data_IF_849087342796
#
_entry.id   IF_849087342796
#
_cell.length_a   1.000
_cell.length_b   1.000
_cell.length_c   1.000
_cell.angle_alpha   90.00
_cell.angle_beta   90.00
_cell.angle_gamma   90.00
#
_symmetry.space_group_name_H-M   'P 1'
#
loop_
_entity.id
_entity.type
_entity.pdbx_description
1 polymer ?
#
# COMPACT_ATOMS: atom_id res chain seq x y z
N UNK A 1 48.68 -47.02 38.75
CA UNK A 1 48.76 -46.02 38.61
C UNK A 1 47.60 -45.67 37.31
N UNK A 2 47.33 -47.16 36.40
CA UNK A 2 46.52 -46.56 35.09
C UNK A 2 45.17 -46.07 35.36
N UNK A 3 44.81 -46.51 36.44
CA UNK A 3 43.06 -46.19 36.38
C UNK A 3 43.07 -44.40 36.80
N UNK A 4 43.76 -43.51 37.28
CA UNK A 4 43.56 -42.24 37.90
C UNK A 4 43.84 -41.56 36.43
N UNK A 5 45.65 -42.05 35.61
CA UNK A 5 45.34 -41.00 34.23
C UNK A 5 44.33 -41.58 33.59
N UNK A 6 43.84 -42.48 33.34
CA UNK A 6 42.88 -42.70 32.33
C UNK A 6 41.21 -42.06 32.67
N UNK A 7 41.08 -41.40 33.82
CA UNK A 7 39.81 -40.55 34.54
C UNK A 7 40.22 -39.27 34.56
N UNK A 8 41.39 -38.92 34.49
CA UNK A 8 41.98 -37.48 34.29
C UNK A 8 41.38 -36.29 32.85
N UNK A 9 42.15 -37.27 32.12
CA UNK A 9 42.41 -37.25 30.43
C UNK A 9 41.02 -37.50 30.04
N UNK A 10 39.85 -38.63 30.26
CA UNK A 10 38.38 -38.54 30.21
C UNK A 10 37.32 -36.94 31.05
N UNK A 11 38.18 -36.69 31.76
CA UNK A 11 37.50 -35.40 31.98
C UNK A 11 37.82 -34.11 31.41
N UNK A 12 39.30 -33.89 31.33
CA UNK A 12 39.96 -32.85 30.15
C UNK A 12 39.15 -33.30 29.38
N UNK A 13 39.23 -34.17 28.48
CA UNK A 13 38.50 -34.48 27.43
C UNK A 13 36.64 -34.03 27.09
N UNK A 14 36.10 -33.86 28.00
CA UNK A 14 34.65 -34.06 28.28
C UNK A 14 34.77 -32.51 28.55
N UNK A 15 35.48 -31.80 29.34
CA UNK A 15 35.50 -30.06 29.49
C UNK A 15 35.55 -29.80 28.10
N UNK A 16 36.49 -29.87 27.33
CA UNK A 16 36.71 -29.54 26.46
C UNK A 16 35.88 -29.46 24.81
N UNK A 17 35.22 -30.42 24.89
CA UNK A 17 34.24 -30.52 24.27
C UNK A 17 33.22 -29.30 24.43
N UNK A 18 32.70 -29.76 26.11
CA UNK A 18 32.00 -28.29 26.52
C UNK A 18 32.15 -26.89 26.15
N UNK A 19 33.37 -26.72 26.09
CA UNK A 19 33.72 -25.80 25.56
C UNK A 19 33.83 -25.33 24.47
N UNK A 20 34.13 -26.38 23.15
CA UNK A 20 33.51 -26.30 21.89
C UNK A 20 32.33 -26.24 21.73
N UNK A 21 31.41 -26.64 22.67
CA UNK A 21 30.32 -26.48 22.34
C UNK A 21 29.67 -25.25 22.55
N UNK A 22 29.94 -24.75 23.83
CA UNK A 22 29.86 -23.32 24.24
C UNK A 22 30.15 -22.31 23.03
N UNK A 23 31.43 -22.67 22.39
CA UNK A 23 32.36 -21.79 21.35
C UNK A 23 31.16 -21.62 20.24
N UNK A 24 30.88 -22.76 19.50
CA UNK A 24 30.35 -22.89 18.14
C UNK A 24 28.39 -22.24 18.31
N UNK A 25 27.94 -22.66 19.72
CA UNK A 25 27.27 -22.09 19.83
C UNK A 25 26.87 -20.61 20.26
N UNK A 26 27.99 -19.91 20.51
CA UNK A 26 28.07 -18.17 20.70
C UNK A 26 28.44 -17.80 19.15
N UNK A 27 29.41 -18.75 18.76
CA UNK A 27 29.41 -18.13 16.72
C UNK A 27 28.28 -18.32 16.27
N UNK A 28 27.41 -19.60 16.21
CA UNK A 28 25.93 -19.40 15.63
C UNK A 28 25.05 -18.15 16.26
N UNK A 29 25.11 -18.00 17.50
CA UNK A 29 24.35 -16.59 17.79
C UNK A 29 24.28 -15.54 17.07
N UNK A 30 26.10 -15.45 17.14
CA UNK A 30 26.51 -14.07 16.45
C UNK A 30 26.23 -13.94 15.06
N UNK A 31 26.43 -14.87 14.33
CA UNK A 31 25.88 -14.95 12.84
C UNK A 31 24.24 -14.77 12.62
N UNK A 32 23.58 -15.68 13.16
CA UNK A 32 21.89 -15.75 13.27
C UNK A 32 21.50 -13.93 13.64
N UNK A 33 22.19 -13.51 14.70
CA UNK A 33 21.67 -11.76 14.81
C UNK A 33 23.01 -10.89 13.77
N UNK A 34 23.03 -11.35 13.44
CA UNK A 34 24.20 -10.88 11.78
C UNK A 34 23.45 -11.26 10.75
N UNK A 35 22.90 -12.29 10.36
CA UNK A 35 21.74 -12.42 9.49
C UNK A 35 20.18 -11.60 9.54
N UNK A 36 19.85 -11.44 10.82
CA UNK A 36 18.85 -11.02 11.25
C UNK A 36 18.96 -9.09 11.04
N UNK A 37 20.05 -8.94 11.67
CA UNK A 37 20.50 -7.17 11.40
C UNK A 37 19.96 -6.86 9.92
N UNK A 38 20.98 -8.26 9.04
CA UNK A 38 21.10 -7.41 7.74
C UNK A 38 19.31 -7.63 7.10
N UNK A 39 18.77 -8.60 7.35
CA UNK A 39 17.26 -9.11 6.48
C UNK A 39 16.22 -7.41 7.14
N UNK A 40 16.74 -7.90 8.90
CA UNK A 40 15.93 -6.07 8.97
C UNK A 40 15.95 -5.20 8.23
N UNK A 41 17.25 -4.84 8.30
CA UNK A 41 18.04 -3.77 7.32
C UNK A 41 17.47 -3.49 5.81
N UNK A 42 17.34 -4.78 5.22
CA UNK A 42 16.81 -4.93 3.87
C UNK A 42 15.46 -5.07 3.62
N UNK A 43 14.68 -4.78 4.57
CA UNK A 43 13.12 -5.10 4.43
C UNK A 43 12.40 -3.64 4.77
N UNK A 44 13.42 -2.59 5.84
CA UNK A 44 13.04 -1.75 6.32
C UNK A 44 13.91 -0.15 5.64
N UNK A 45 14.62 -0.48 4.66
CA UNK A 45 15.59 0.68 3.71
C UNK A 45 14.96 0.40 2.22
N UNK A 46 15.26 1.48 1.50
CA UNK A 46 14.77 2.05 0.35
C UNK A 46 16.32 1.92 -0.75
N UNK A 47 16.13 0.68 -1.65
CA UNK A 47 17.30 0.45 -1.93
C UNK A 47 17.42 1.45 -3.42
N UNK A 48 17.04 2.21 -4.00
CA UNK A 48 17.12 3.20 -5.07
C UNK A 48 15.53 2.69 -6.46
N UNK A 49 15.74 3.38 -7.13
CA UNK A 49 14.81 3.19 -8.54
C UNK A 49 15.45 2.16 -9.13
N UNK A 50 14.57 0.72 -9.79
CA UNK A 50 14.71 -0.13 -10.67
C UNK A 50 15.43 0.88 -12.14
N UNK A 51 15.28 -0.69 -12.78
CA UNK A 51 15.51 0.01 -14.00
C UNK A 51 14.53 -0.04 -14.78
N UNK A 52 14.63 1.15 -15.75
CA UNK A 52 13.43 1.71 -16.31
C UNK A 52 12.88 0.38 -17.21
N UNK A 53 11.36 0.87 -17.89
CA UNK A 53 10.54 -0.63 -18.71
C UNK A 53 9.24 0.48 -19.18
N UNK A 54 8.92 -0.41 -20.50
CA UNK A 54 7.65 -0.03 -20.44
C UNK A 54 6.45 -0.08 -19.70
N UNK A 55 5.96 1.07 -19.53
CA UNK A 55 4.52 0.53 -18.61
C UNK A 55 3.66 -0.38 -19.58
N UNK A 56 2.59 -0.88 -19.08
CA UNK A 56 1.76 -1.89 -19.35
C UNK A 56 0.90 -1.09 -20.19
N UNK A 57 0.35 -1.66 -21.49
CA UNK A 57 -0.85 -0.30 -22.17
C UNK A 57 -1.80 -0.91 -21.42
N UNK A 58 -3.02 0.05 -21.35
CA UNK A 58 -4.56 -0.81 -21.12
C UNK A 58 -5.30 -1.63 -22.13
N UNK A 59 -5.62 -2.38 -21.85
CA UNK A 59 -6.59 -3.65 -22.59
C UNK A 59 -8.18 -3.40 -22.70
N UNK A 60 -8.35 -2.62 -21.62
CA UNK A 60 -9.97 -2.59 -21.28
C UNK A 60 -10.85 -2.25 -22.36
N UNK A 61 -11.98 -3.23 -23.43
CA UNK A 61 -12.98 -2.74 -23.99
C UNK A 61 -13.72 -2.09 -23.45
N UNK A 62 -14.04 -0.77 -24.66
CA UNK A 62 -15.09 -0.22 -24.19
C UNK A 62 -16.47 -1.04 -24.10
N UNK A 63 -16.69 -2.36 -24.82
CA UNK A 63 -17.71 -3.20 -24.63
C UNK A 63 -18.30 -3.87 -23.18
N UNK A 64 -17.44 -3.40 -22.37
CA UNK A 64 -17.04 -4.42 -21.14
C UNK A 64 -18.21 -3.01 -20.35
N UNK A 65 -18.02 -1.92 -20.18
CA UNK A 65 -18.43 -0.84 -19.39
C UNK A 65 -20.25 -0.99 -19.47
N UNK A 66 -20.74 -1.08 -18.05
CA UNK A 66 -22.00 -0.65 -18.13
C UNK A 66 -22.41 0.10 -16.95
N UNK A 67 -23.85 0.31 -16.51
CA UNK A 67 -24.33 0.49 -15.51
C UNK A 67 -24.95 -0.31 -14.58
N UNK A 68 -24.97 -1.09 -13.77
CA UNK A 68 -25.38 -2.13 -13.29
C UNK A 68 -26.48 -1.59 -12.69
N UNK A 69 -27.72 -2.60 -11.85
CA UNK A 69 -28.58 -2.60 -10.72
C UNK A 69 -28.46 -1.66 -10.31
N UNK A 70 -27.48 -1.13 -9.48
CA UNK A 70 -27.58 -0.88 -8.27
C UNK A 70 -26.76 0.86 -8.48
N UNK A 71 -26.89 0.81 -9.69
CA UNK A 71 -26.15 2.49 -10.92
C UNK A 71 -24.87 2.89 -10.31
N UNK A 72 -23.93 1.48 -10.47
CA UNK A 72 -22.37 1.68 -10.59
C UNK A 72 -22.27 1.78 -11.60
N UNK A 73 -21.28 2.37 -12.38
CA UNK A 73 -20.39 1.64 -13.53
C UNK A 73 -19.76 0.36 -13.13
N UNK A 74 -19.76 -0.69 -13.80
CA UNK A 74 -19.31 -1.53 -13.59
C UNK A 74 -18.79 -2.10 -15.35
N UNK A 75 -17.90 -3.38 -14.87
CA UNK A 75 -17.35 -4.17 -15.83
C UNK A 75 -17.30 -5.65 -16.48
N UNK A 76 -17.88 -6.23 -17.21
CA UNK A 76 -17.86 -7.41 -17.62
C UNK A 76 -17.45 -7.59 -19.11
N UNK A 77 -16.13 -8.65 -19.43
CA UNK A 77 -15.64 -8.60 -20.88
C UNK A 77 -14.71 -9.23 -20.46
N UNK A 78 -14.87 -10.40 -21.27
CA UNK A 78 -13.45 -11.62 -22.22
C UNK A 78 -12.89 -11.75 -20.40
N UNK A 79 -13.77 -12.18 -19.68
CA UNK A 79 -13.29 -12.70 -18.48
C UNK A 79 -12.93 -12.20 -17.37
N UNK A 80 -12.44 -11.00 -18.07
CA UNK A 80 -11.82 -9.54 -16.66
C UNK A 80 -13.44 -9.01 -16.24
N UNK A 81 -13.56 -9.12 -14.64
CA UNK A 81 -14.87 -7.94 -13.57
C UNK A 81 -14.78 -6.97 -13.36
N UNK A 82 -14.97 -6.41 -12.79
CA UNK A 82 -15.08 -5.19 -12.06
C UNK A 82 -15.46 -5.39 -10.62
N UNK A 83 -14.95 -5.37 -9.26
CA UNK A 83 -16.03 -5.03 -8.12
C UNK A 83 -16.75 -3.31 -7.86
N UNK A 84 -17.31 -3.31 -7.42
CA UNK A 84 -17.44 -2.18 -7.17
C UNK A 84 -17.08 -1.55 -5.61
N UNK A 85 -16.64 -0.20 -5.56
CA UNK A 85 -16.19 0.39 -4.42
C UNK A 85 -16.79 2.12 -4.36
N UNK A 86 -16.15 2.49 -2.91
CA UNK A 86 -16.16 3.92 -2.71
C UNK A 86 -14.16 3.97 -1.82
N UNK A 87 -13.82 5.15 -1.79
CA UNK A 87 -13.06 5.87 -0.88
C UNK A 87 -13.88 6.93 -0.22
N UNK A 88 -13.17 6.93 1.35
CA UNK A 88 -13.82 7.30 2.20
C UNK A 88 -12.71 8.00 2.78
N UNK A 89 -12.73 8.95 3.59
CA UNK A 89 -11.92 9.60 5.17
C UNK A 89 -12.95 10.25 5.78
N UNK A 90 -12.31 11.47 6.80
CA UNK A 90 -13.12 12.28 7.74
C UNK A 90 -14.20 12.96 6.84
N UNK A 91 -13.96 13.43 5.70
CA UNK A 91 -14.97 14.10 4.96
C UNK A 91 -16.14 13.36 4.83
N UNK A 92 -16.29 12.52 4.49
CA UNK A 92 -17.72 11.23 4.61
C UNK A 92 -18.40 11.39 6.26
N UNK A 93 -17.49 11.71 7.41
CA UNK A 93 -18.13 12.13 8.59
C UNK A 93 -18.74 10.31 9.33
N UNK A 94 -19.52 10.78 9.58
CA UNK A 94 -20.57 9.26 10.42
C UNK A 94 -21.03 8.42 9.17
N UNK A 95 -20.41 6.88 9.03
CA UNK A 95 -21.20 6.30 7.74
C UNK A 95 -21.96 5.08 8.11
N UNK A 96 -23.22 4.81 7.45
CA UNK A 96 -23.74 4.14 7.93
C UNK A 96 -23.58 2.38 7.27
N UNK A 97 -22.39 2.04 7.29
CA UNK A 97 -21.78 0.50 6.82
C UNK A 97 -22.79 -0.33 6.11
N UNK A 98 -23.82 -0.58 7.03
CA UNK A 98 -24.82 -1.70 7.13
C UNK A 98 -25.64 -1.40 5.72
N UNK A 99 -25.94 0.16 5.65
CA UNK A 99 -26.19 0.60 4.59
C UNK A 99 -25.86 1.12 3.28
N UNK A 100 -24.73 1.23 3.76
CA UNK A 100 -23.33 1.09 2.37
C UNK A 100 -23.65 0.06 1.42
N UNK A 101 -23.70 -1.37 2.92
CA UNK A 101 -23.24 -2.63 2.15
C UNK A 101 -24.49 -3.35 1.31
N UNK A 102 -25.40 -2.55 1.21
CA UNK A 102 -26.98 -2.49 1.06
C UNK A 102 -27.16 -2.18 -0.18
N UNK A 103 -26.53 -1.24 -0.43
CA UNK A 103 -26.52 0.34 -1.50
C UNK A 103 -25.51 -0.87 -2.95
N UNK A 104 -25.02 -1.67 -2.84
CA UNK A 104 -24.25 -2.44 -3.53
C UNK A 104 -22.36 -2.52 -3.94
N UNK A 105 -22.13 -1.80 -2.17
CA UNK A 105 -20.56 -1.63 -2.45
C UNK A 105 -19.91 -2.90 -1.90
N UNK A 106 -18.71 -3.19 -2.74
CA UNK A 106 -18.29 -4.38 -2.74
C UNK A 106 -17.42 -4.49 -1.67
N UNK A 107 -16.09 -3.48 -2.00
CA UNK A 107 -14.93 -2.57 -1.60
C UNK A 107 -15.33 -1.52 -0.92
N UNK A 108 -13.85 -1.45 -0.38
CA UNK A 108 -13.92 0.47 0.20
C UNK A 108 -12.50 0.69 0.58
N UNK A 109 -12.14 1.84 -0.12
CA UNK A 109 -10.54 2.24 0.44
C UNK A 109 -10.82 3.33 1.50
N UNK A 110 -10.22 2.95 2.60
CA UNK A 110 -10.43 4.49 3.81
C UNK A 110 -8.73 4.58 3.91
N UNK A 111 -9.15 6.22 4.07
CA UNK A 111 -7.81 6.78 4.11
C UNK A 111 -7.13 6.39 5.49
N UNK A 112 -6.14 5.77 5.93
CA UNK A 112 -5.54 5.52 7.01
C UNK A 112 -4.73 6.70 7.78
N UNK A 113 -4.55 7.90 7.27
CA UNK A 113 -3.59 9.06 7.20
C UNK A 113 -2.97 9.82 6.32
N UNK A 114 -2.12 10.84 6.96
CA UNK A 114 -2.02 11.52 6.20
C UNK A 114 -0.73 12.15 6.56
N UNK A 115 0.24 12.98 5.66
CA UNK A 115 1.27 14.16 6.46
C UNK A 115 0.75 15.64 5.96
N UNK A 116 1.04 16.15 7.04
CA UNK A 116 0.76 17.72 6.75
C UNK A 116 1.72 18.27 5.42
N UNK A 117 0.87 19.56 4.71
CA UNK A 117 1.32 20.11 3.75
C UNK A 117 2.55 21.29 4.40
N UNK A 118 3.01 21.42 5.41
CA UNK A 118 3.35 22.46 6.03
C UNK A 118 4.93 21.93 6.50
N UNK A 119 4.50 20.95 7.07
CA UNK A 119 5.60 20.18 7.63
C UNK A 119 6.25 18.55 7.52
N UNK A 120 5.27 18.01 7.09
CA UNK A 120 5.32 16.69 6.56
C UNK A 120 5.02 15.79 8.18
N UNK A 121 4.57 15.95 8.69
CA UNK A 121 4.27 15.54 10.42
C UNK A 121 2.86 14.56 9.67
N UNK A 122 2.88 13.14 10.21
CA UNK A 122 2.41 12.05 10.15
C UNK A 122 0.67 12.39 10.90
N UNK A 123 -0.05 11.62 10.83
CA UNK A 123 -1.62 12.01 11.36
C UNK A 123 -2.17 10.82 10.75
N UNK A 124 -3.00 10.12 11.81
CA UNK A 124 -4.11 9.34 11.67
C UNK A 124 -5.24 9.87 11.22
N UNK A 125 -6.12 9.63 10.15
CA UNK A 125 -7.67 9.85 9.96
C UNK A 125 -8.52 10.14 11.06
N UNK A 126 -9.44 11.06 11.58
CA UNK A 126 -9.77 10.86 12.53
C UNK A 126 -10.93 9.77 12.49
N UNK A 127 -11.69 9.05 11.57
CA UNK A 127 -12.61 8.27 11.38
C UNK A 127 -11.64 6.85 10.61
N UNK A 128 -10.40 6.90 10.66
CA UNK A 128 -9.52 5.49 10.32
C UNK A 128 -10.19 3.76 10.72
N UNK A 129 -10.09 4.08 12.54
CA UNK A 129 -10.31 3.13 12.78
C UNK A 129 -12.24 2.85 13.35
N UNK A 130 -13.09 3.62 13.08
CA UNK A 130 -14.17 3.56 13.00
C UNK A 130 -14.67 3.06 11.55
N UNK A 131 -13.53 3.16 10.55
CA UNK A 131 -14.72 3.35 9.48
C UNK A 131 -13.77 1.29 8.89
N UNK A 132 -12.81 1.38 9.52
CA UNK A 132 -11.87 -0.11 8.89
C UNK A 132 -12.93 -1.25 10.13
N UNK A 133 -13.34 -1.06 11.00
CA UNK A 133 -13.35 -2.11 11.73
C UNK A 133 -15.45 -2.20 11.37
N UNK A 134 -16.20 -0.94 11.05
CA UNK A 134 -17.50 -1.16 10.18
C UNK A 134 -17.23 -2.01 9.34
N UNK A 135 -16.76 -1.61 7.96
CA UNK A 135 -16.83 -1.82 7.06
C UNK A 135 -16.66 -3.16 6.90
N UNK A 136 -15.41 -3.92 7.51
CA UNK A 136 -15.28 -5.30 7.37
C UNK A 136 -16.17 -6.23 8.53
N UNK A 137 -16.86 -5.37 9.37
CA UNK A 137 -17.94 -6.14 9.86
C UNK A 137 -19.40 -6.46 9.57
N UNK A 138 -19.26 -5.25 8.21
CA UNK A 138 -20.51 -5.85 6.79
C UNK A 138 -20.19 -6.32 6.12
N UNK A 139 -19.07 -6.35 5.75
CA UNK A 139 -18.34 -7.57 5.14
C UNK A 139 -18.12 -7.24 3.74
N UNK A 140 -17.73 -6.41 3.65
CA UNK A 140 -16.87 -5.10 3.11
C UNK A 140 -15.44 -5.12 2.96
N UNK A 141 -14.74 -5.66 1.62
CA UNK A 141 -13.23 -5.61 1.45
C UNK A 141 -12.99 -4.59 1.69
N UNK A 142 -11.74 -4.61 2.19
CA UNK A 142 -10.92 -3.10 2.90
C UNK A 142 -9.52 -3.13 2.02
N UNK A 143 -9.44 -2.04 1.77
CA UNK A 143 -7.96 -1.06 1.13
C UNK A 143 -7.95 0.21 2.12
N UNK A 144 -6.68 -0.01 2.01
CA UNK A 144 -6.46 1.62 2.79
C UNK A 144 -5.48 2.59 1.81
N UNK A 145 -5.14 3.83 1.97
CA UNK A 145 -4.66 4.99 1.45
C UNK A 145 -4.26 5.53 2.34
N UNK A 146 -3.09 6.37 1.76
CA UNK A 146 -2.01 7.17 2.78
C UNK A 146 -2.08 8.56 1.70
N UNK A 147 -2.27 9.55 2.15
CA UNK A 147 -2.31 11.27 1.64
C UNK A 147 -0.73 11.96 2.14
N UNK A 148 -0.10 11.55 1.44
CA UNK A 148 1.47 12.09 0.77
C UNK A 148 1.66 13.38 0.75
N UNK A 149 2.58 13.44 1.59
CA UNK A 149 3.02 15.16 1.40
C UNK A 149 5.08 14.80 1.77
N UNK A 150 5.49 13.54 1.42
CA UNK A 150 6.55 13.55 1.77
C UNK A 150 7.57 13.85 0.35
N UNK A 151 8.14 14.57 1.26
CA UNK A 151 9.39 15.00 0.13
C UNK A 151 11.12 14.47 -0.15
N UNK A 152 11.09 13.46 0.31
CA UNK A 152 12.08 12.44 0.62
C UNK A 152 11.79 11.40 0.77
N UNK A 153 12.98 10.40 -0.20
CA UNK A 153 12.57 8.83 -0.02
C UNK A 153 12.28 8.39 1.60
N UNK A 154 13.17 8.72 2.65
CA UNK A 154 12.86 8.76 3.84
C UNK A 154 11.95 9.25 4.44
N UNK A 155 11.80 9.94 4.30
CA UNK A 155 9.96 10.58 5.07
C UNK A 155 8.86 9.39 3.94
N UNK A 156 8.98 9.09 2.81
CA UNK A 156 7.97 8.28 2.24
C UNK A 156 8.05 6.91 2.92
N UNK A 157 9.33 6.23 3.05
CA UNK A 157 9.43 5.33 3.63
C UNK A 157 9.04 5.42 5.27
N UNK A 158 8.68 6.32 6.06
CA UNK A 158 8.25 6.31 7.28
C UNK A 158 6.74 6.30 7.30
N UNK A 159 6.11 6.76 6.07
CA UNK A 159 4.89 6.84 5.87
C UNK A 159 4.41 5.23 5.48
N UNK A 160 5.71 4.58 4.93
CA UNK A 160 4.80 3.26 4.67
C UNK A 160 5.15 2.37 5.76
N UNK A 161 6.31 2.51 6.43
CA UNK A 161 5.93 2.45 8.30
C UNK A 161 4.63 2.61 8.74
N UNK A 162 4.29 3.43 8.77
CA UNK A 162 2.98 3.91 9.65
C UNK A 162 2.03 3.26 9.21
N UNK A 163 2.24 3.23 7.44
CA UNK A 163 1.00 2.35 7.48
C UNK A 163 1.00 1.18 7.59
N UNK A 164 2.35 0.52 7.45
CA UNK A 164 2.27 -0.76 8.22
C UNK A 164 1.98 -1.26 9.44
N UNK A 165 2.48 -0.48 10.62
CA UNK A 165 2.69 -0.45 11.86
C UNK A 165 0.92 -0.79 12.46
N UNK A 166 -0.06 0.33 11.37
CA UNK A 166 -1.48 0.47 11.78
C UNK A 166 -2.42 -0.56 11.21
N UNK A 167 -2.12 -1.38 9.88
CA UNK A 167 -2.58 -2.15 9.61
C UNK A 167 -2.43 -3.45 10.17
N UNK A 168 -1.50 -3.55 10.97
CA UNK A 168 -0.99 -5.02 11.15
C UNK A 168 -2.38 -5.62 12.50
N UNK A 169 -2.34 -7.27 12.13
CA UNK A 169 -3.27 -7.51 12.47
C UNK A 169 -4.93 -7.57 12.16
N UNK A 170 -5.08 -7.01 10.81
CA UNK A 170 -6.33 -6.16 11.00
C UNK A 170 -6.60 -7.14 9.31
N UNK A 171 -7.80 -7.42 8.78
CA UNK A 171 -7.94 -7.30 7.39
C UNK A 171 -7.91 -6.85 6.43
N UNK A 172 -7.00 -6.30 6.02
CA UNK A 172 -6.81 -5.32 4.34
C UNK A 172 -6.21 -6.39 3.73
N UNK A 173 -7.62 -6.35 2.76
CA UNK A 173 -7.18 -7.45 1.55
C UNK A 173 -6.55 -6.83 0.55
N UNK A 174 -6.73 -5.67 0.25
CA UNK A 174 -6.66 -5.05 -0.82
C UNK A 174 -5.17 -4.32 -1.16
N UNK A 175 -4.92 -3.89 -2.30
CA UNK A 175 -3.74 -2.99 -2.17
C UNK A 175 -3.55 -1.76 -1.34
N UNK A 176 -2.53 -1.44 -1.22
CA UNK A 176 -2.13 -0.14 -0.26
C UNK A 176 -1.99 0.92 -1.66
N UNK A 177 -2.84 2.17 -1.27
CA UNK A 177 -2.96 3.29 -1.93
C UNK A 177 -2.11 4.55 -1.49
N UNK A 178 -0.83 4.15 -2.45
CA UNK A 178 -0.17 5.85 -2.41
C UNK A 178 -0.38 7.04 -2.84
N UNK A 179 -1.21 8.04 -2.41
CA UNK A 179 -2.13 8.96 -2.80
C UNK A 179 -0.95 10.49 -2.37
N UNK A 180 -0.52 10.78 -3.79
CA UNK A 180 0.41 12.17 -3.70
C UNK A 180 0.29 12.97 -5.02
N UNK A 181 -0.97 14.42 -4.24
CA UNK A 181 -1.30 15.15 -5.29
C UNK A 181 -1.26 16.89 -4.77
N UNK A 182 -1.58 17.43 -5.34
CA UNK A 182 -1.15 19.05 -4.73
C UNK A 182 -2.94 19.31 -4.56
N UNK A 183 -2.87 19.40 -3.55
CA UNK A 183 -4.37 20.59 -3.04
C UNK A 183 -4.18 22.04 -2.94
N UNK A 184 -3.07 22.10 -2.33
CA UNK A 184 -3.08 23.91 -1.96
C UNK A 184 -1.46 24.44 -3.07
N UNK A 185 -1.41 25.87 -2.76
CA UNK A 185 -0.16 26.71 -3.97
C UNK A 185 0.83 26.27 -2.97
N UNK A 186 0.81 26.01 -1.71
CA UNK A 186 1.74 25.68 -1.00
C UNK A 186 2.41 24.83 -0.26
N UNK A 187 1.70 23.30 -1.35
CA UNK A 187 2.27 22.27 -0.90
C UNK A 187 3.90 21.94 -0.74
N UNK A 188 4.20 21.11 -0.34
CA UNK A 188 5.73 20.83 -0.27
C UNK A 188 6.17 19.90 -1.43
N UNK A 189 5.29 19.16 -1.82
CA UNK A 189 5.13 18.06 -3.01
C UNK A 189 5.76 18.79 -4.56
N UNK A 190 5.05 20.69 -4.48
CA UNK A 190 5.04 20.93 -5.70
C UNK A 190 6.45 21.62 -6.23
N UNK A 191 7.34 21.71 -5.41
CA UNK A 191 8.95 22.04 -5.60
C UNK A 191 9.49 20.77 -5.77
N UNK A 192 9.05 19.92 -6.14
CA UNK A 192 9.74 18.36 -6.31
C UNK A 192 9.81 18.20 -7.96
N UNK A 193 10.37 17.81 -8.83
CA UNK A 193 10.75 17.22 -9.91
C UNK A 193 10.20 16.16 -10.05
N UNK A 194 9.74 15.57 -11.30
CA UNK A 194 9.61 14.79 -12.09
C UNK A 194 10.45 13.21 -10.82
N UNK A 195 11.26 13.28 -11.35
CA UNK A 195 12.62 12.13 -10.63
C UNK A 195 12.20 12.47 -9.46
N UNK A 196 12.38 13.17 -8.47
CA UNK A 196 11.96 13.08 -6.97
C UNK A 196 10.75 12.78 -6.40
N UNK A 197 9.75 13.08 -7.29
CA UNK A 197 8.19 12.40 -7.30
C UNK A 197 8.31 11.18 -7.33
N UNK A 198 9.11 10.96 -8.52
CA UNK A 198 9.01 8.90 -8.72
C UNK A 198 10.38 8.10 -7.49
N UNK A 199 10.86 9.07 -7.07
CA UNK A 199 11.63 8.55 -6.03
C UNK A 199 11.10 7.66 -4.68
N UNK A 200 9.81 9.17 -4.23
CA UNK A 200 9.08 9.49 -3.38
C UNK A 200 8.15 7.96 -3.60
N UNK A 201 7.65 8.00 -4.58
CA UNK A 201 6.29 6.66 -5.04
C UNK A 201 7.15 5.77 -4.77
N UNK A 202 8.24 5.35 -5.24
CA UNK A 202 8.84 4.24 -5.24
C UNK A 202 9.40 3.66 -4.11
N UNK A 203 10.01 5.03 -3.14
CA UNK A 203 10.18 4.59 -1.92
C UNK A 203 9.43 3.68 -0.63
N UNK A 204 8.18 4.49 -1.19
CA UNK A 204 6.71 3.93 -0.26
C UNK A 204 6.39 3.00 -0.89
N UNK A 205 6.21 2.63 -2.50
CA UNK A 205 5.91 1.06 -2.48
C UNK A 205 6.89 -0.06 -2.46
N UNK A 206 8.68 0.68 -2.53
CA UNK A 206 8.77 -0.34 -2.45
C UNK A 206 9.54 -0.98 -0.96
N UNK A 207 8.98 -0.47 0.51
CA UNK A 207 8.95 -0.60 1.56
C UNK A 207 7.77 -1.86 1.99
N UNK A 208 6.36 -1.58 0.97
CA UNK A 208 5.18 -2.08 1.06
C UNK A 208 5.19 -3.57 0.15
N UNK A 209 5.95 -3.61 -0.92
CA UNK A 209 6.50 -4.80 -1.41
C UNK A 209 7.33 -6.38 -0.39
N UNK A 210 8.35 -5.06 -0.02
CA UNK A 210 9.06 -6.02 0.98
C UNK A 210 8.91 -6.85 2.15
N UNK A 211 7.78 -5.98 2.34
CA UNK A 211 6.42 -6.59 3.42
C UNK A 211 5.00 -7.45 3.28
N UNK A 212 5.52 -7.42 0.98
CA UNK A 212 4.25 -8.73 0.70
C UNK A 212 3.11 -8.11 0.37
N UNK A 213 3.33 -6.33 0.71
CA UNK A 213 1.93 -5.64 0.16
C UNK A 213 2.20 -5.02 -1.38
N UNK A 214 1.09 -5.04 -2.04
CA UNK A 214 1.00 -4.36 -3.05
C UNK A 214 0.26 -3.30 -3.11
N UNK A 215 1.06 -1.86 -4.11
CA UNK A 215 0.46 -0.79 -3.92
C UNK A 215 -0.19 -0.31 -5.04
N UNK A 216 -1.41 0.46 -5.03
CA UNK A 216 -1.86 1.38 -6.21
C UNK A 216 -1.41 2.65 -5.86
N UNK A 217 -0.78 3.34 -6.98
CA UNK A 217 -0.15 4.71 -7.23
C UNK A 217 -1.41 5.69 -7.72
N UNK A 218 -1.80 6.27 -6.66
CA UNK A 218 -3.24 7.31 -7.36
C UNK A 218 -2.97 8.43 -7.96
N UNK A 219 -3.65 8.84 -9.41
CA UNK A 219 -3.48 10.07 -9.78
C UNK A 219 -4.11 10.37 -10.88
N UNK A 220 -4.74 10.94 -11.40
CA UNK A 220 -5.17 11.67 -12.45
C UNK A 220 -4.59 11.31 -14.12
N UNK A 221 -4.77 11.27 -14.85
CA UNK A 221 -3.90 11.56 -15.89
C UNK A 221 -3.27 12.82 -16.06
N UNK A 222 -3.10 13.75 -16.13
CA UNK A 222 -2.57 14.98 -16.18
C UNK A 222 -1.33 14.60 -15.22
N UNK A 223 -1.52 14.94 -14.00
CA UNK A 223 -0.48 14.04 -12.97
C UNK A 223 0.57 12.63 -13.46
N UNK A 224 -0.73 11.77 -13.61
CA UNK A 224 0.27 10.62 -13.79
C UNK A 224 1.69 10.98 -15.11
N UNK A 225 0.74 11.21 -16.31
CA UNK A 225 1.79 11.74 -17.47
C UNK A 225 3.04 12.93 -17.16
N UNK A 226 2.38 13.95 -15.99
CA UNK A 226 3.53 15.52 -16.22
C UNK A 226 4.41 14.96 -14.61
N UNK A 227 3.95 14.27 -13.56
CA UNK A 227 4.43 14.49 -12.45
C UNK A 227 5.38 13.33 -12.25
N UNK A 228 5.42 11.99 -12.79
CA UNK A 228 5.67 10.69 -12.61
C UNK A 228 6.40 10.04 -13.84
N UNK A 229 7.51 9.58 -13.62
CA UNK A 229 7.97 8.33 -14.67
C UNK A 229 7.71 7.18 -14.15
N UNK A 230 6.49 6.52 -15.32
CA UNK A 230 6.17 5.40 -14.93
C UNK A 230 6.71 4.49 -15.54
N UNK A 231 7.80 4.59 -16.58
CA UNK A 231 8.76 3.44 -16.82
C UNK A 231 9.32 2.93 -15.15
N UNK A 232 9.89 3.48 -14.37
CA UNK A 232 10.54 3.20 -13.63
C UNK A 232 9.83 2.80 -12.26
N UNK A 233 8.28 2.93 -12.64
CA UNK A 233 7.06 2.55 -11.10
C UNK A 233 6.52 0.89 -11.71
N UNK A 234 7.22 0.93 -12.65
CA UNK A 234 5.88 -0.86 -13.19
C UNK A 234 5.96 -2.32 -12.31
N UNK A 235 6.82 -1.62 -10.95
CA UNK A 235 6.16 -2.65 -9.69
C UNK A 235 5.09 -2.57 -9.62
N UNK A 236 4.03 -1.37 -9.49
CA UNK A 236 3.12 -0.67 -8.86
C UNK A 236 1.76 -0.63 -9.98
N UNK A 237 0.98 -0.73 -9.43
CA UNK A 237 -0.54 -0.75 -10.42
C UNK A 237 -1.14 0.35 -10.32
N UNK A 238 -1.92 1.04 -11.27
CA UNK A 238 -2.38 2.07 -10.99
C UNK A 238 -3.68 2.37 -11.03
N UNK A 239 -4.26 3.51 -9.20
CA UNK A 239 -5.48 3.65 -9.00
C UNK A 239 -5.54 5.23 -9.85
N UNK A 240 -6.08 4.94 -10.95
CA UNK A 240 -6.68 5.98 -11.72
C UNK A 240 -7.90 6.93 -11.49
N UNK A 241 -7.43 8.77 -11.13
CA UNK A 241 -8.82 9.34 -10.98
C UNK A 241 -8.72 9.93 -12.36
N UNK A 242 -10.25 9.89 -12.91
CA UNK A 242 -10.77 10.10 -14.48
C UNK A 242 -12.51 9.99 -14.35
N UNK A 243 -12.61 11.41 -14.07
CA UNK A 243 -14.27 11.32 -13.73
C UNK A 243 -14.73 11.59 -15.31
N UNK A 244 -14.72 10.95 -15.87
CA UNK A 244 -15.59 10.51 -17.76
C UNK A 244 -16.35 9.64 -16.87
N UNK A 245 -17.19 9.52 -18.36
CA UNK A 245 -18.01 8.01 -18.69
C UNK A 245 -17.40 6.79 -19.42
N UNK A 246 -16.03 7.56 -20.00
CA UNK A 246 -14.92 6.22 -20.90
C UNK A 246 -13.86 7.20 -20.26
N UNK A 247 -12.53 5.87 -19.68
CA UNK A 247 -11.15 6.44 -19.67
C UNK A 247 -10.83 6.78 -21.13
N UNK A 248 -9.91 7.67 -21.29
CA UNK A 248 -8.90 7.79 -22.59
C UNK A 248 -6.87 7.88 -22.26
N UNK A 249 -7.42 6.98 -21.21
CA UNK A 249 -6.10 7.09 -20.33
C UNK A 249 -5.54 5.62 -20.83
N UNK A 250 -4.10 5.53 -21.66
CA UNK A 250 -3.41 4.82 -22.08
C UNK A 250 -3.38 3.44 -21.43
N UNK A 251 -2.34 3.84 -20.40
CA UNK A 251 -1.74 2.81 -19.35
C UNK A 251 -2.45 2.37 -18.84
N UNK A 252 -2.42 0.37 -18.71
CA UNK A 252 -3.03 -0.44 -17.85
C UNK A 252 -3.58 0.41 -16.44
N UNK A 253 -4.77 -0.08 -15.73
CA UNK A 253 -4.80 0.16 -14.35
C UNK A 253 -5.63 -0.88 -13.64
N UNK A 254 -5.55 -0.72 -12.60
CA UNK A 254 -6.01 -1.85 -11.64
C UNK A 254 -7.57 -1.53 -11.02
N UNK A 255 -7.61 0.06 -11.14
CA UNK A 255 -8.89 0.71 -10.12
C UNK A 255 -9.43 2.27 -10.83
N UNK A 256 -10.08 2.12 -11.01
CA UNK A 256 -10.82 3.63 -11.26
C UNK A 256 -11.85 4.10 -10.31
N UNK A 257 -11.79 5.65 -10.26
CA UNK A 257 -11.93 6.45 -9.49
C UNK A 257 -12.92 7.28 -10.31
N UNK A 258 -14.23 7.17 -10.57
CA UNK A 258 -15.01 7.55 -12.01
C UNK A 258 -15.92 8.71 -11.51
N UNK A 259 -16.35 8.96 -10.19
CA UNK A 259 -17.04 10.36 -9.92
C UNK A 259 -16.47 10.32 -8.65
N UNK A 260 -16.41 11.75 -8.54
CA UNK A 260 -16.56 12.42 -6.67
C UNK A 260 -17.68 13.14 -6.31
N UNK A 261 -18.67 12.96 -7.34
CA UNK A 261 -20.13 13.23 -6.82
C UNK A 261 -21.26 12.26 -6.24
N UNK A 262 -20.79 10.66 -6.04
CA UNK A 262 -21.55 9.51 -5.83
C UNK A 262 -22.39 9.97 -4.90
N UNK A 263 -23.70 9.19 -4.80
CA UNK A 263 -24.61 8.99 -3.43
C UNK A 263 -24.66 7.74 -3.27
N UNK A 264 -23.88 7.32 -2.06
CA UNK A 264 -24.62 5.89 -1.70
C UNK A 264 -25.08 5.59 -0.39
N UNK A 265 -26.50 5.32 -0.02
CA UNK A 265 -27.42 4.78 0.65
C UNK A 265 -26.27 4.82 2.30
N UNK A 266 -26.25 5.48 3.62
CA UNK A 266 -25.49 5.52 4.61
C UNK A 266 -24.71 6.32 4.54
N UNK A 267 -24.34 7.25 3.63
CA UNK A 267 -23.13 8.36 3.57
C UNK A 267 -24.11 9.88 2.86
N UNK A 268 -24.20 10.98 4.31
CA UNK A 268 -24.87 11.65 3.60
C UNK A 268 -24.00 12.64 2.76
N UNK A 269 -22.92 12.96 2.67
CA UNK A 269 -22.47 13.61 1.63
C UNK A 269 -22.03 13.08 0.08
N UNK A 270 -21.46 13.20 -0.52
CA UNK A 270 -20.30 13.10 -1.75
C UNK A 270 -19.51 12.18 -1.75
N UNK A 271 -19.54 10.76 -2.41
CA UNK A 271 -18.46 9.96 -1.93
C UNK A 271 -17.90 9.36 -3.85
N UNK A 272 -16.77 9.14 -3.13
CA UNK A 272 -15.75 8.98 -4.94
C UNK A 272 -16.14 7.45 -4.60
N UNK A 273 -16.70 7.08 -6.27
CA UNK A 273 -17.03 5.78 -7.12
C UNK A 273 -15.88 5.41 -7.45
N UNK A 274 -15.83 4.20 -6.89
CA UNK A 274 -14.70 3.46 -7.71
C UNK A 274 -15.14 1.89 -8.24
N UNK A 275 -14.21 1.16 -9.51
CA UNK A 275 -14.43 -0.14 -10.31
C UNK A 275 -12.81 -0.57 -9.97
N UNK A 276 -12.49 -1.86 -9.75
CA UNK A 276 -11.40 -2.52 -9.50
C UNK A 276 -11.44 -3.86 -10.14
N UNK A 277 -10.71 -3.74 -10.93
CA UNK A 277 -10.71 -5.14 -12.15
C UNK A 277 -10.07 -6.20 -11.73
N UNK A 278 -11.20 -7.48 -11.20
CA UNK A 278 -10.47 -8.67 -11.14
C UNK A 278 -9.94 -9.40 -12.49
N UNK A 279 -8.75 -9.52 -12.60
CA UNK A 279 -8.34 -10.41 -13.66
C UNK A 279 -7.81 -11.90 -13.44
#
# INVERSE_FOLDING_TARGET
MNKVVKKKNRRKNKIDKQRLIIVMSAILLVLAIFIWVKAYRYINTYDGLGESKEYPKMEYSSEGFYMDEYNFLNYNYNGIKAMRGIDVSVHQGEIDWASVKKSGVEFAYIRLGFSSYADGKIYMDDYFEKNIEEAQQNGIDVGVYFFSQAVTTEEATKEAKYVLSNIKGRNVSLPIGFDMEPVTENDRIKALTVEQKTEVADAFGCIMKKHGRKTLIYGNPDWIDNNIDLTLLTNYEIWLAHYTSMSSFVYDYAMWQYSSTGRVGGINTNVDLNIMFVK
#
